data_IF_106505119653
#
_entry.id   IF_106505119653
#
_cell.length_a   1.000
_cell.length_b   1.000
_cell.length_c   1.000
_cell.angle_alpha   90.00
_cell.angle_beta   90.00
_cell.angle_gamma   90.00
#
_symmetry.space_group_name_H-M   'P 1'
#
loop_
_entity.id
_entity.type
_entity.pdbx_description
1 polymer ?
#
# COMPACT_ATOMS: atom_id res chain seq x y z
N UNK A 1 9.76 22.14 -12.27
CA UNK A 1 8.50 22.42 -10.96
C UNK A 1 9.51 22.20 -9.46
N UNK A 2 8.54 22.25 -8.62
CA UNK A 2 9.15 22.17 -6.67
C UNK A 2 8.58 20.86 -6.73
N UNK A 3 8.68 19.46 -5.99
CA UNK A 3 8.51 18.70 -5.41
C UNK A 3 8.07 19.05 -3.91
N UNK A 4 6.43 19.30 -3.43
CA UNK A 4 6.27 19.82 -2.37
C UNK A 4 5.80 18.69 -1.17
N UNK A 5 5.20 17.01 -2.45
CA UNK A 5 4.95 15.91 -1.56
C UNK A 5 5.38 14.64 -2.20
N UNK A 6 5.44 13.65 -1.18
CA UNK A 6 5.59 11.92 -1.34
C UNK A 6 4.97 11.29 -0.78
N UNK A 7 3.99 10.56 -1.67
CA UNK A 7 2.87 9.53 -1.20
C UNK A 7 3.62 8.54 -1.49
N UNK A 8 3.28 7.93 -0.06
CA UNK A 8 3.72 6.30 0.01
C UNK A 8 2.20 5.46 0.12
N UNK A 9 2.36 3.97 -0.80
CA UNK A 9 0.96 3.31 -0.28
C UNK A 9 1.87 2.42 1.02
N UNK A 10 0.58 1.64 1.46
CA UNK A 10 1.30 1.10 2.94
C UNK A 10 1.85 -0.19 2.63
N UNK A 11 0.76 -1.34 2.38
CA UNK A 11 1.05 -2.62 2.07
C UNK A 11 1.44 -2.92 0.87
N UNK A 12 2.97 -3.53 0.74
CA UNK A 12 3.47 -4.37 -0.44
C UNK A 12 4.43 -2.84 -1.00
N UNK A 13 4.12 -1.62 -0.22
CA UNK A 13 4.82 -0.44 -0.57
C UNK A 13 5.88 -0.05 -0.21
N UNK A 14 6.17 0.66 1.08
CA UNK A 14 6.85 0.41 2.16
C UNK A 14 7.19 -0.30 3.02
N UNK A 15 6.68 -1.92 3.17
CA UNK A 15 6.54 -2.43 3.84
C UNK A 15 6.49 -3.62 2.78
N UNK A 16 7.13 -4.75 3.02
CA UNK A 16 6.94 -5.81 2.54
C UNK A 16 6.22 -7.06 3.08
N UNK A 17 4.79 -6.88 2.80
CA UNK A 17 3.51 -7.57 3.92
C UNK A 17 3.25 -8.20 3.27
N UNK A 18 3.31 -8.74 1.83
CA UNK A 18 2.62 -9.73 0.75
C UNK A 18 2.63 -10.95 0.94
N UNK A 19 3.37 -11.81 1.45
CA UNK A 19 3.65 -13.17 1.78
C UNK A 19 2.09 -13.17 3.56
N UNK A 20 2.81 -12.43 4.15
CA UNK A 20 1.69 -12.21 5.60
C UNK A 20 0.30 -12.14 5.11
N UNK A 21 0.13 -11.32 4.14
CA UNK A 21 -1.23 -11.41 3.45
C UNK A 21 -1.72 -12.66 3.08
N UNK A 22 -1.48 -13.25 2.62
CA UNK A 22 -1.91 -14.55 1.86
C UNK A 22 -1.83 -15.38 3.74
N UNK A 23 -0.64 -15.74 3.82
CA UNK A 23 -0.82 -16.46 5.39
C UNK A 23 -1.82 -16.56 5.91
N UNK A 24 -2.13 -14.96 6.20
CA UNK A 24 -3.87 -14.77 6.91
C UNK A 24 -5.08 -14.90 6.14
N UNK A 25 -4.96 -14.43 4.68
CA UNK A 25 -5.77 -15.02 4.20
C UNK A 25 -6.76 -16.61 4.26
N UNK A 26 -5.33 -17.50 4.20
CA UNK A 26 -4.97 -19.03 4.45
C UNK A 26 -5.54 -19.34 5.66
N UNK A 27 -5.39 -18.79 7.01
CA UNK A 27 -5.16 -19.13 8.10
C UNK A 27 -7.01 -18.69 8.99
N UNK A 28 -7.30 -17.73 8.11
CA UNK A 28 -8.70 -16.83 8.04
C UNK A 28 -9.85 -17.77 7.55
N UNK A 29 -9.43 -18.36 6.20
CA UNK A 29 -10.15 -19.40 5.68
C UNK A 29 -10.10 -21.05 6.43
N UNK A 30 -9.69 -20.93 7.07
CA UNK A 30 -8.94 -22.96 7.91
C UNK A 30 -9.82 -21.90 9.10
N UNK A 31 -10.07 -21.43 9.74
CA UNK A 31 -10.41 -21.05 11.13
C UNK A 31 -11.76 -20.61 10.72
N UNK A 32 -12.14 -20.51 9.73
CA UNK A 32 -14.13 -20.45 9.30
C UNK A 32 -14.22 -21.67 8.65
N UNK A 33 -13.90 -22.81 8.64
CA UNK A 33 -14.19 -24.09 8.15
C UNK A 33 -14.50 -23.96 6.56
N UNK A 34 -13.42 -23.04 5.94
CA UNK A 34 -13.47 -23.02 4.84
C UNK A 34 -12.37 -23.78 4.03
N UNK A 35 -12.52 -24.71 2.91
CA UNK A 35 -11.91 -25.82 2.68
C UNK A 35 -11.29 -25.19 1.37
N UNK A 36 -10.57 -24.01 1.14
CA UNK A 36 -9.81 -22.62 0.27
C UNK A 36 -8.33 -23.06 0.71
N UNK A 37 -7.71 -22.94 0.15
CA UNK A 37 -5.73 -22.73 0.45
C UNK A 37 -5.53 -21.98 -0.89
N UNK A 38 -5.02 -20.96 -0.72
CA UNK A 38 -4.73 -19.80 -1.89
C UNK A 38 -2.31 -20.79 -1.86
N UNK A 39 -2.53 -20.97 -3.37
CA UNK A 39 -1.25 -20.64 -3.22
C UNK A 39 -0.69 -19.63 -3.84
N UNK A 40 0.47 -19.65 -3.57
CA UNK A 40 1.36 -18.09 -4.26
C UNK A 40 1.05 -17.28 -5.28
N UNK A 41 1.01 -18.43 -6.56
CA UNK A 41 0.63 -18.27 -7.80
C UNK A 41 -0.91 -17.89 -8.09
N UNK A 42 -1.34 -18.31 -6.97
CA UNK A 42 -2.64 -18.00 -7.45
C UNK A 42 -3.02 -16.60 -6.59
N UNK A 43 -2.44 -16.58 -5.98
CA UNK A 43 -2.42 -15.40 -4.88
C UNK A 43 -1.87 -13.89 -5.63
N UNK A 44 -0.97 -14.82 -6.36
CA UNK A 44 -0.18 -13.49 -7.11
C UNK A 44 -1.42 -12.88 -8.24
N UNK A 45 -1.99 -13.87 -9.08
CA UNK A 45 -3.40 -13.51 -9.58
C UNK A 45 -4.35 -12.68 -9.34
N UNK A 46 -4.41 -13.02 -7.83
CA UNK A 46 -6.07 -12.56 -7.09
C UNK A 46 -5.36 -10.62 -6.75
N UNK A 47 -3.86 -10.76 -6.61
CA UNK A 47 -3.18 -9.39 -6.03
C UNK A 47 -3.90 -8.09 -7.60
N UNK A 48 -4.28 -8.63 -8.83
CA UNK A 48 -4.45 -7.29 -10.15
C UNK A 48 -6.57 -7.08 -8.93
N UNK A 49 -7.09 -7.57 -8.03
CA UNK A 49 -8.27 -7.12 -6.87
C UNK A 49 -7.54 -6.21 -6.01
N UNK A 50 -7.69 -4.97 -6.16
CA UNK A 50 -7.74 -4.74 -5.02
C UNK A 50 -8.74 -4.55 -4.06
N UNK A 51 -8.25 -4.23 -2.81
CA UNK A 51 -8.81 -4.82 -1.14
C UNK A 51 -9.41 -6.15 -0.90
N UNK A 52 -8.81 -6.18 0.57
CA UNK A 52 -9.21 -7.72 0.33
C UNK A 52 -10.27 -8.52 0.69
N UNK A 53 -11.81 -7.54 0.59
CA UNK A 53 -13.25 -7.90 0.37
C UNK A 53 -13.31 -8.00 -0.84
N UNK A 54 -12.78 -7.14 -1.15
CA UNK A 54 -13.10 -7.61 -3.42
C UNK A 54 -12.26 -8.62 -3.48
N UNK A 55 -11.27 -9.36 -3.39
CA UNK A 55 -10.63 -9.97 -3.96
C UNK A 55 -11.51 -11.66 -3.34
N UNK A 56 -11.77 -11.20 -2.18
CA UNK A 56 -12.80 -12.85 -1.86
C UNK A 56 -14.28 -12.71 -2.23
N UNK A 57 -14.93 -11.56 -2.56
CA UNK A 57 -16.49 -12.02 -3.18
C UNK A 57 -15.83 -11.89 -4.55
N UNK A 58 -14.38 -11.35 -5.20
CA UNK A 58 -14.95 -11.77 -6.51
C UNK A 58 -14.10 -13.74 -6.76
N UNK A 59 -14.02 -13.99 -5.80
CA UNK A 59 -13.17 -15.38 -6.03
C UNK A 59 -14.23 -16.25 -5.05
N UNK A 60 -14.95 -15.58 -4.05
CA UNK A 60 -16.02 -16.68 -3.57
C UNK A 60 -16.76 -16.77 -3.51
N UNK A 61 -17.90 -15.48 -4.20
CA UNK A 61 -18.95 -15.13 -3.81
C UNK A 61 -19.86 -16.02 -4.29
N UNK A 62 -19.69 -16.33 -5.93
CA UNK A 62 -20.30 -17.97 -6.02
C UNK A 62 -20.65 -19.12 -5.33
N UNK A 63 -19.72 -19.36 -4.06
CA UNK A 63 -20.09 -20.17 -3.36
C UNK A 63 -20.64 -19.95 -1.95
N UNK A 64 -20.31 -18.86 -1.52
CA UNK A 64 -20.78 -18.40 -0.08
C UNK A 64 -21.15 -16.96 -0.16
N UNK A 65 -22.27 -16.60 1.09
CA UNK A 65 -22.91 -15.52 1.17
C UNK A 65 -21.77 -14.96 1.81
N UNK A 66 -22.57 -12.97 1.63
CA UNK A 66 -21.81 -11.90 1.86
C UNK A 66 -21.13 -11.76 3.52
N UNK A 67 -21.92 -12.23 4.31
CA UNK A 67 -21.77 -12.20 5.68
C UNK A 67 -20.35 -13.51 6.46
N UNK A 68 -20.02 -14.41 5.67
CA UNK A 68 -19.38 -15.04 5.46
C UNK A 68 -18.05 -14.63 5.51
N UNK A 69 -17.70 -14.05 4.01
CA UNK A 69 -17.14 -13.23 3.53
C UNK A 69 -16.97 -12.06 4.10
N UNK A 70 -17.56 -11.55 4.83
CA UNK A 70 -16.84 -10.39 5.45
C UNK A 70 -16.32 -11.02 7.17
N UNK A 71 -16.81 -11.45 7.42
CA UNK A 71 -16.21 -12.92 8.57
C UNK A 71 -14.93 -12.88 8.15
N UNK A 72 -14.65 -13.99 7.46
CA UNK A 72 -13.33 -13.97 6.46
C UNK A 72 -12.44 -13.15 6.65
N UNK A 73 -12.91 -11.95 6.01
CA UNK A 73 -12.38 -10.69 6.02
C UNK A 73 -11.62 -10.01 7.21
N UNK A 74 -12.65 -10.11 8.24
CA UNK A 74 -12.73 -9.86 9.32
C UNK A 74 -11.40 -10.40 10.35
N UNK A 75 -11.53 -11.79 10.27
CA UNK A 75 -10.89 -12.91 11.18
C UNK A 75 -9.27 -12.43 10.15
N UNK A 76 -8.73 -12.58 8.87
CA UNK A 76 -7.81 -11.88 8.10
C UNK A 76 -7.26 -10.78 8.76
N UNK A 77 -8.15 -9.43 9.09
CA UNK A 77 -7.61 -8.53 9.25
C UNK A 77 -6.80 -8.58 10.77
N UNK A 78 -7.53 -9.29 11.61
CA UNK A 78 -7.12 -9.32 13.01
C UNK A 78 -5.71 -10.57 12.78
N UNK A 79 -5.79 -11.77 12.52
CA UNK A 79 -4.44 -12.25 11.82
C UNK A 79 -3.44 -11.59 11.44
N UNK A 80 -3.69 -10.88 10.14
CA UNK A 80 -2.33 -10.45 10.04
C UNK A 80 -1.69 -8.92 10.82
N UNK A 81 -2.49 -8.27 11.38
CA UNK A 81 -2.48 -7.17 12.52
C UNK A 81 -1.25 -8.12 13.42
N UNK A 82 -1.72 -9.15 13.69
CA UNK A 82 -1.06 -9.99 15.05
C UNK A 82 0.24 -10.18 14.27
N UNK A 83 0.04 -10.87 13.13
CA UNK A 83 1.97 -11.46 12.86
C UNK A 83 2.54 -10.17 12.25
N UNK A 84 2.04 -8.65 12.25
CA UNK A 84 3.36 -7.69 11.46
C UNK A 84 3.62 -6.92 13.15
N UNK A 85 3.17 -7.36 14.12
CA UNK A 85 3.25 -7.16 15.11
C UNK A 85 4.62 -8.59 16.01
N UNK A 86 4.97 -9.40 15.26
CA UNK A 86 5.59 -9.94 15.62
C UNK A 86 6.73 -10.30 14.80
N UNK A 87 6.43 -9.81 13.34
CA UNK A 87 7.38 -9.96 12.19
C UNK A 87 8.54 -8.91 12.75
N UNK A 88 9.55 -9.05 12.72
CA UNK A 88 10.90 -8.23 12.90
C UNK A 88 11.36 -7.23 11.54
N UNK A 89 11.20 -7.43 10.66
CA UNK A 89 11.84 -6.68 9.49
C UNK A 89 10.29 -6.40 8.35
N UNK A 90 9.73 -5.24 8.68
CA UNK A 90 9.25 -5.28 7.36
C UNK A 90 9.11 -3.88 6.48
N UNK A 91 9.71 -2.91 7.05
CA UNK A 91 10.03 -1.67 6.72
C UNK A 91 11.34 -2.07 5.47
N UNK A 92 10.55 -1.86 3.85
CA UNK A 92 12.35 -2.30 2.97
C UNK A 92 13.40 -1.02 2.65
N UNK A 93 14.23 -1.57 2.59
CA UNK A 93 15.60 -0.86 2.53
C UNK A 93 15.41 0.44 1.98
N UNK A 94 15.87 1.73 2.43
CA UNK A 94 15.97 2.73 2.22
C UNK A 94 14.79 3.92 2.34
N UNK A 95 13.77 3.41 2.63
CA UNK A 95 12.70 3.86 2.99
C UNK A 95 12.87 4.81 3.98
N UNK A 96 13.67 4.96 5.17
CA UNK A 96 13.40 5.69 6.61
C UNK A 96 14.21 6.79 5.74
N UNK A 97 15.39 6.13 5.59
CA UNK A 97 16.86 7.30 4.59
C UNK A 97 15.95 8.53 3.29
N UNK A 98 15.29 7.52 2.72
CA UNK A 98 14.69 8.86 1.46
C UNK A 98 13.50 9.47 2.25
N UNK A 99 12.84 9.12 3.63
CA UNK A 99 11.43 10.12 4.30
C UNK A 99 12.71 11.07 5.04
N UNK A 100 13.90 11.04 6.04
CA UNK A 100 14.84 11.60 6.06
C UNK A 100 15.14 12.90 5.13
N UNK A 101 15.68 12.91 3.98
CA UNK A 101 15.92 13.62 3.29
C UNK A 101 14.63 14.64 2.48
N UNK A 102 13.52 13.76 1.97
CA UNK A 102 12.43 14.58 2.07
C UNK A 102 12.15 15.65 3.17
N UNK A 103 12.32 15.51 4.47
CA UNK A 103 11.97 16.17 5.45
C UNK A 103 13.07 17.18 5.60
N UNK A 104 14.27 16.99 5.24
CA UNK A 104 15.25 18.00 6.03
C UNK A 104 15.05 18.97 4.15
N UNK A 105 14.58 18.17 2.90
CA UNK A 105 14.06 19.35 2.23
C UNK A 105 12.75 19.77 1.86
N UNK A 106 12.32 19.95 3.31
CA UNK A 106 11.04 20.30 3.76
C UNK A 106 9.54 20.20 2.35
N UNK A 107 9.80 18.08 2.62
CA UNK A 107 9.27 18.11 1.49
C UNK A 107 8.00 17.07 2.36
N UNK A 108 6.67 17.25 2.35
CA UNK A 108 5.60 16.95 3.19
C UNK A 108 5.63 15.35 2.48
N UNK A 109 5.41 14.67 4.01
CA UNK A 109 5.30 12.87 3.94
C UNK A 109 3.37 12.68 3.72
N UNK A 110 2.89 11.99 2.79
CA UNK A 110 1.71 11.33 3.10
C UNK A 110 1.57 9.54 3.17
N UNK A 111 0.58 8.84 3.53
CA UNK A 111 0.34 7.38 3.94
C UNK A 111 -0.81 8.05 2.84
N UNK A 112 -0.82 7.21 1.19
CA UNK A 112 -2.50 6.98 0.92
C UNK A 112 -2.92 5.36 0.44
N UNK A 113 -3.15 4.75 1.46
CA UNK A 113 -3.71 3.62 1.59
C UNK A 113 -5.23 3.26 1.39
N UNK A 114 -5.88 2.14 1.81
CA UNK A 114 -7.48 2.26 1.86
C UNK A 114 -7.56 0.95 2.86
N UNK A 115 -6.59 0.53 3.48
CA UNK A 115 -6.34 -0.54 4.65
C UNK A 115 -6.72 0.36 5.75
N UNK A 116 -7.01 -0.34 6.70
CA UNK A 116 -7.70 0.24 8.25
C UNK A 116 -6.07 0.90 8.82
N UNK A 117 -6.44 2.33 9.34
CA UNK A 117 -5.32 3.24 10.71
C UNK A 117 -4.72 2.25 11.48
N UNK A 118 -5.50 1.10 11.80
CA UNK A 118 -4.37 0.03 13.23
C UNK A 118 -3.42 -0.51 12.13
N UNK A 119 -3.93 -0.78 10.91
CA UNK A 119 -3.02 -2.26 10.04
C UNK A 119 -1.91 -0.87 9.67
N UNK A 120 -1.59 0.13 9.23
CA UNK A 120 -1.06 1.11 9.13
C UNK A 120 -0.26 1.43 10.48
N UNK A 121 -0.41 1.77 11.61
CA UNK A 121 0.10 2.06 12.57
C UNK A 121 1.10 0.96 13.18
N UNK A 122 0.32 -0.26 13.07
CA UNK A 122 1.17 -1.85 13.35
C UNK A 122 2.59 -1.89 12.05
N UNK A 123 2.77 -1.22 11.16
CA UNK A 123 3.29 -1.43 10.06
C UNK A 123 4.32 -0.37 10.82
N UNK A 124 4.01 1.17 11.07
CA UNK A 124 5.08 2.18 11.41
C UNK A 124 5.82 1.88 12.49
N UNK A 125 5.34 0.65 13.83
CA UNK A 125 5.85 0.51 14.90
C UNK A 125 7.10 -0.02 14.34
N UNK A 126 7.40 -0.67 13.43
CA UNK A 126 8.77 -0.84 12.87
C UNK A 126 9.59 -0.15 12.49
N UNK A 127 9.38 1.16 12.22
CA UNK A 127 10.14 2.09 11.78
C UNK A 127 11.24 2.94 13.21
N UNK A 128 12.73 3.05 12.87
CA UNK A 128 13.26 3.34 14.08
C UNK A 128 13.70 5.05 14.00
N UNK A 129 13.72 5.80 13.26
CA UNK A 129 14.26 7.22 12.90
C UNK A 129 12.99 7.93 12.28
N UNK A 130 11.65 7.55 11.25
CA UNK A 130 11.05 8.07 11.39
C UNK A 130 9.85 7.56 12.39
N UNK A 131 8.71 8.60 12.63
CA UNK A 131 7.91 8.81 13.42
C UNK A 131 6.48 8.79 12.72
N UNK A 132 5.40 8.11 12.89
CA UNK A 132 3.80 8.54 12.67
C UNK A 132 3.77 10.60 12.98
N UNK A 133 4.48 10.58 13.60
CA UNK A 133 4.04 12.51 13.17
C UNK A 133 4.71 13.18 12.37
N UNK A 134 5.62 12.23 11.76
CA UNK A 134 6.79 12.97 10.87
C UNK A 134 5.53 12.54 9.40
N UNK A 135 4.54 11.99 9.09
CA UNK A 135 3.98 12.01 8.28
C UNK A 135 2.18 13.06 8.51
N UNK A 136 2.45 13.89 7.75
CA UNK A 136 1.53 15.30 7.26
C UNK A 136 0.06 14.96 7.09
N UNK A 137 -0.08 13.81 6.51
CA UNK A 137 -1.33 12.75 6.32
C UNK A 137 -1.63 11.83 6.51
N UNK A 138 -2.33 11.10 6.54
CA UNK A 138 -2.39 9.65 6.87
C UNK A 138 -4.00 9.07 6.44
N UNK A 139 -4.17 8.76 4.57
CA UNK A 139 -5.32 8.43 4.32
C UNK A 139 -5.17 6.91 4.68
N UNK A 140 -6.67 6.42 4.72
CA UNK A 140 -7.24 4.95 5.37
C UNK A 140 -8.42 4.61 5.05
N UNK A 141 -8.75 3.65 5.95
CA UNK A 141 -10.40 3.16 5.43
C UNK A 141 -11.46 3.84 5.70
N UNK A 142 -11.31 4.42 6.93
CA UNK A 142 -12.55 5.45 7.48
C UNK A 142 -12.39 6.43 6.45
N UNK A 143 -11.04 7.34 6.22
CA UNK A 143 -11.01 8.52 5.06
C UNK A 143 -11.74 8.22 3.95
N UNK A 144 -11.28 7.42 3.63
CA UNK A 144 -12.19 6.81 1.89
C UNK A 144 -13.19 5.96 1.89
N UNK A 145 -14.08 6.10 0.71
CA UNK A 145 -15.06 5.08 0.49
C UNK A 145 -14.98 4.51 -0.84
N UNK A 146 -14.06 5.20 -1.50
CA UNK A 146 -13.44 3.78 -2.64
C UNK A 146 -12.04 3.20 -2.72
N UNK A 147 -11.94 1.94 -3.29
CA UNK A 147 -10.67 1.33 -3.27
C UNK A 147 -9.86 1.29 -4.12
N UNK A 148 -8.71 1.80 -4.60
CA UNK A 148 -8.05 1.87 -5.51
C UNK A 148 -8.26 0.36 -6.59
N UNK A 149 -8.07 0.71 -7.66
CA UNK A 149 -8.09 1.68 -8.56
C UNK A 149 -8.44 3.36 -8.57
N UNK A 150 -9.51 3.70 -7.96
CA UNK A 150 -10.27 4.76 -7.72
C UNK A 150 -9.04 5.85 -7.28
N UNK A 151 -8.91 7.20 -7.84
CA UNK A 151 -7.95 8.24 -7.42
C UNK A 151 -8.54 8.88 -6.23
N UNK A 152 -9.51 8.41 -5.19
CA UNK A 152 -9.87 9.53 -4.48
C UNK A 152 -9.54 9.69 -3.36
N UNK A 153 -8.22 8.33 -2.78
CA UNK A 153 -7.25 8.36 -1.74
C UNK A 153 -6.13 9.29 -2.15
N UNK A 154 -6.18 9.51 -3.03
CA UNK A 154 -4.65 10.40 -3.35
C UNK A 154 -5.21 11.71 -3.67
N UNK A 155 -6.25 12.23 -4.24
CA UNK A 155 -6.89 13.59 -4.38
C UNK A 155 -7.53 13.72 -2.96
N UNK A 156 -8.00 13.13 -1.93
CA UNK A 156 -8.02 13.13 -0.62
C UNK A 156 -6.38 13.93 0.22
N UNK A 157 -5.33 13.12 -0.08
CA UNK A 157 -4.06 13.48 -0.02
C UNK A 157 -3.56 14.91 -0.42
N UNK A 158 -4.04 14.91 -1.55
CA UNK A 158 -3.62 16.37 -2.69
C UNK A 158 -4.40 17.51 -1.58
N UNK A 159 -5.82 17.37 -1.30
CA UNK A 159 -6.62 18.17 -0.47
C UNK A 159 -6.06 18.44 0.79
N UNK A 160 -6.02 17.69 1.59
CA UNK A 160 -5.76 17.60 2.93
C UNK A 160 -4.36 18.38 2.75
N UNK A 161 -3.28 18.00 2.35
CA UNK A 161 -1.74 18.78 2.06
C UNK A 161 -1.74 20.21 1.62
N UNK A 162 -2.88 20.66 0.41
CA UNK A 162 -3.12 21.91 0.22
C UNK A 162 -2.07 21.59 -0.87
N UNK A 163 -1.55 20.61 -1.88
CA UNK A 163 -0.66 20.52 -2.92
C UNK A 163 -1.11 20.31 -4.19
N UNK A 164 -0.65 20.41 -5.34
CA UNK A 164 -1.07 20.13 -6.79
C UNK A 164 -0.89 18.53 -7.15
N UNK A 165 -1.35 18.07 -7.88
CA UNK A 165 -0.33 16.84 -8.40
C UNK A 165 0.57 16.88 -9.51
N UNK A 166 0.75 17.97 -9.72
CA UNK A 166 1.86 17.88 -10.82
C UNK A 166 3.35 18.64 -9.86
N UNK A 167 3.33 18.69 -8.27
CA UNK A 167 4.30 18.53 -7.43
C UNK A 167 4.60 18.06 -6.42
N UNK A 168 3.72 16.57 -7.09
CA UNK A 168 4.00 14.96 -6.45
C UNK A 168 4.34 14.11 -6.91
N UNK A 169 4.99 13.25 -6.20
CA UNK A 169 5.08 12.11 -6.82
C UNK A 169 4.33 11.06 -5.67
N UNK A 170 4.45 9.64 -6.17
CA UNK A 170 3.57 8.84 -4.71
C UNK A 170 3.97 7.22 -5.63
N UNK A 171 4.42 6.53 -4.49
CA UNK A 171 5.21 5.06 -4.74
C UNK A 171 4.40 3.83 -4.16
N UNK A 172 3.97 3.14 -5.19
CA UNK A 172 3.45 1.94 -5.79
C UNK A 172 3.67 0.57 -5.99
N UNK A 173 3.12 -0.59 -5.09
CA UNK A 173 3.51 -1.69 -5.46
C UNK A 173 2.84 -2.73 -6.06
N UNK A 174 1.65 -2.28 -7.07
CA UNK A 174 1.09 -3.18 -7.99
C UNK A 174 0.54 -2.14 -8.99
N UNK A 175 -0.06 -2.71 -9.94
CA UNK A 175 -0.48 -1.61 -10.95
C UNK A 175 -1.63 -1.41 -10.94
N UNK A 176 -3.20 -2.18 -9.89
CA UNK A 176 -4.01 -1.44 -9.83
C UNK A 176 -3.83 0.05 -8.71
N UNK A 177 -2.80 -0.01 -7.58
CA UNK A 177 -2.46 0.88 -6.87
C UNK A 177 -1.79 2.23 -7.43
N UNK A 178 -0.68 1.71 -8.34
CA UNK A 178 0.01 2.51 -9.51
C UNK A 178 -1.31 3.39 -10.64
N UNK A 179 -2.45 2.93 -10.75
CA UNK A 179 -3.68 3.50 -11.67
C UNK A 179 -4.03 4.26 -10.73
N UNK A 180 -4.28 3.98 -9.62
CA UNK A 180 -5.07 5.13 -8.54
C UNK A 180 -4.42 6.50 -8.29
N UNK A 181 -2.85 6.46 -8.52
CA UNK A 181 -1.85 7.42 -8.51
C UNK A 181 -2.22 8.21 -9.78
N UNK A 182 -2.31 7.56 -11.20
CA UNK A 182 -2.36 8.17 -12.47
C UNK A 182 -3.18 8.65 -12.32
N UNK A 183 -4.48 8.30 -11.94
CA UNK A 183 -6.29 8.73 -12.29
C UNK A 183 -6.22 9.79 -11.29
N UNK A 184 -5.37 10.07 -10.26
CA UNK A 184 -5.13 11.32 -9.54
C UNK A 184 -4.19 12.38 -9.94
N UNK A 185 -3.14 11.84 -11.44
CA UNK A 185 -2.56 13.19 -12.12
C UNK A 185 -1.46 13.23 -11.62
N UNK A 186 -0.77 12.25 -10.51
CA UNK A 186 0.24 12.58 -9.32
C UNK A 186 1.50 11.37 -10.64
N UNK A 187 2.61 11.74 -10.43
CA UNK A 187 3.34 10.93 -11.30
C UNK A 187 3.96 9.90 -10.39
N UNK A 188 3.80 8.35 -10.74
CA UNK A 188 3.53 7.35 -10.03
C UNK A 188 4.79 6.52 -10.36
N UNK A 189 6.05 6.02 -9.29
CA UNK A 189 6.54 5.44 -8.97
C UNK A 189 6.16 3.84 -8.79
N UNK A 190 7.32 2.81 -9.38
CA UNK A 190 6.52 1.31 -9.13
C UNK A 190 8.07 1.34 -8.22
N UNK A 191 7.34 0.51 -7.40
CA UNK A 191 8.17 -0.28 -6.16
C UNK A 191 7.60 -1.75 -5.92
N UNK A 192 7.84 -2.98 -6.81
CA UNK A 192 6.74 -3.95 -6.90
C UNK A 192 7.10 -4.28 -5.34
N UNK A 193 6.41 -5.62 -4.85
CA UNK A 193 6.55 -5.96 -3.36
C UNK A 193 6.81 -7.73 -4.37
N UNK A 194 7.15 -8.54 -3.06
CA UNK A 194 7.91 -9.72 -4.36
C UNK A 194 6.84 -10.35 -4.79
N UNK A 195 5.52 -10.61 -4.40
CA UNK A 195 4.42 -10.68 -5.23
C UNK A 195 3.51 -10.37 -6.24
N UNK A 196 4.52 -8.95 -6.84
CA UNK A 196 3.91 -8.00 -7.86
C UNK A 196 4.61 -7.62 -8.77
N UNK A 197 5.98 -8.36 -9.06
CA UNK A 197 7.34 -7.97 -9.27
C UNK A 197 6.91 -8.39 -11.50
N UNK A 198 6.00 -9.17 -11.18
CA UNK A 198 5.61 -9.45 -12.63
C UNK A 198 4.24 -8.85 -13.38
N UNK A 199 3.44 -8.55 -12.76
CA UNK A 199 2.93 -7.21 -13.10
C UNK A 199 3.59 -5.75 -14.04
N UNK A 200 2.27 -5.47 -14.72
CA UNK A 200 2.96 -4.19 -15.79
C UNK A 200 3.22 -3.47 -15.39
N UNK A 201 3.88 -2.84 -14.92
CA UNK A 201 4.29 -1.48 -14.81
C UNK A 201 4.53 0.08 -15.77
N UNK A 202 4.22 -0.55 -17.10
CA UNK A 202 5.08 0.63 -18.36
C UNK A 202 4.35 1.92 -18.04
N UNK A 203 3.09 1.97 -16.80
CA UNK A 203 2.97 3.29 -16.49
C UNK A 203 3.28 4.01 -15.65
N UNK A 204 3.77 3.50 -14.85
CA UNK A 204 5.30 4.18 -13.86
C UNK A 204 6.06 5.24 -14.70
N UNK A 205 6.52 6.23 -13.93
CA UNK A 205 7.39 7.21 -14.54
C UNK A 205 9.19 6.48 -14.27
N UNK A 206 9.24 5.38 -13.27
CA UNK A 206 10.09 4.53 -12.97
C UNK A 206 9.87 3.60 -11.93
N UNK A 207 10.21 1.66 -12.54
CA UNK A 207 10.11 1.23 -11.90
C UNK A 207 11.73 0.71 -10.65
N UNK A 208 11.80 0.85 -9.62
CA UNK A 208 12.68 0.69 -8.62
C UNK A 208 12.65 -1.04 -7.83
N UNK A 209 13.78 -1.20 -7.35
CA UNK A 209 13.69 -2.79 -6.47
C UNK A 209 13.70 -2.06 -5.11
N UNK A 210 13.92 -0.94 -4.86
CA UNK A 210 14.23 -0.50 -3.06
C UNK A 210 14.35 0.77 -3.12
N UNK A 211 13.66 1.58 -1.93
CA UNK A 211 13.79 3.05 -1.91
C UNK A 211 15.12 3.40 -1.87
N UNK A 212 16.45 2.52 -1.69
CA UNK A 212 17.52 3.03 -1.84
C UNK A 212 18.25 3.22 -2.98
N UNK A 213 17.63 2.90 -4.26
CA UNK A 213 17.64 3.14 -5.30
C UNK A 213 17.43 4.98 -6.35
N UNK A 214 16.75 5.62 -4.94
CA UNK A 214 16.39 6.95 -5.45
C UNK A 214 16.54 8.00 -4.30
N UNK A 215 17.39 9.26 -4.69
CA UNK A 215 17.26 9.99 -3.22
C UNK A 215 16.17 11.32 -3.72
N UNK A 216 16.03 12.43 -3.22
CA UNK A 216 15.47 13.33 -3.27
C UNK A 216 15.63 14.31 -4.58
N UNK A 217 16.74 14.19 -5.05
CA UNK A 217 17.25 14.61 -6.25
C UNK A 217 16.76 13.87 -7.06
N UNK A 218 17.21 12.63 -7.47
CA UNK A 218 16.68 11.95 -8.22
C UNK A 218 14.47 12.31 -8.40
N UNK A 219 13.79 11.97 -7.56
CA UNK A 219 12.73 12.32 -7.50
C UNK A 219 12.15 14.29 -8.11
N UNK A 220 12.82 15.36 -7.97
CA UNK A 220 12.91 16.01 -8.52
C UNK A 220 12.71 16.24 -9.83
N UNK A 221 14.21 15.57 -10.16
CA UNK A 221 14.03 14.95 -12.00
C UNK A 221 13.39 14.54 -12.72
N UNK A 222 12.27 13.67 -11.77
CA UNK A 222 10.90 13.12 -12.28
C UNK A 222 9.66 14.09 -12.63
N UNK A 223 9.80 15.19 -12.05
CA UNK A 223 8.80 16.19 -12.02
C UNK A 223 8.95 17.47 -13.23
#
# INVERSE_FOLDING_TARGET
MTLKAVFFGSIGSFSETSRLQLDSFNESMKINQIDEIWDEKEYIGYLKISGGINRLKSILSKQMDENILQKIHYDKTKIFQQKILKSRSLIRPGFEQLCEELLANNVLLGIASTTSLQTIENILLGLKSIKISDFNFIAHSGTVNKQKPDPQVYKICLEELNVQEIESVAFEDTTSSLNSVISAGIKGIAIPGNLSLNQDFSMAQIKLNEFSDIDFKGLKELL
#
